data_IF_743937298016
#
_entry.id   IF_743937298016
#
_cell.length_a   1.000
_cell.length_b   1.000
_cell.length_c   1.000
_cell.angle_alpha   90.00
_cell.angle_beta   90.00
_cell.angle_gamma   90.00
#
_symmetry.space_group_name_H-M   'P 1'
#
loop_
_entity.id
_entity.type
_entity.pdbx_description
1 polymer ?
#
# COMPACT_ATOMS: atom_id res chain seq x y z
N UNK A 1 57.55 61.62 -7.73
CA UNK A 1 57.89 61.36 -6.50
C UNK A 1 56.66 61.99 -5.83
N UNK A 2 55.39 61.46 -5.75
CA UNK A 2 54.88 60.49 -4.79
C UNK A 2 53.39 60.21 -5.19
N UNK A 3 53.63 59.20 -5.55
CA UNK A 3 52.10 58.06 -5.82
C UNK A 3 51.00 58.20 -4.60
N UNK A 4 49.81 58.52 -4.97
CA UNK A 4 48.42 58.50 -4.30
C UNK A 4 48.46 56.95 -4.04
N UNK A 5 48.39 56.50 -2.67
CA UNK A 5 48.49 54.95 -2.77
C UNK A 5 46.83 54.70 -2.63
N UNK A 6 47.07 53.44 -3.64
CA UNK A 6 45.60 53.04 -4.25
C UNK A 6 44.50 52.56 -3.04
N UNK A 7 43.40 53.25 -2.56
CA UNK A 7 42.45 52.80 -2.09
C UNK A 7 41.91 51.56 -2.38
N UNK A 8 42.33 50.75 -0.81
CA UNK A 8 42.18 49.11 -1.14
C UNK A 8 40.98 49.09 -0.87
N UNK A 9 39.99 49.19 -1.84
CA UNK A 9 38.55 49.38 -1.56
C UNK A 9 37.83 47.64 -0.97
N UNK A 10 37.70 47.60 0.36
CA UNK A 10 37.20 46.36 0.69
C UNK A 10 36.27 45.56 -0.18
N UNK A 11 36.30 43.73 -0.28
CA UNK A 11 35.31 43.24 -1.27
C UNK A 11 33.57 43.77 -0.49
N UNK A 12 32.85 44.56 -0.86
CA UNK A 12 31.45 44.81 -1.02
C UNK A 12 30.75 43.53 -0.81
N UNK A 13 30.09 43.47 0.20
CA UNK A 13 29.59 41.90 0.45
C UNK A 13 28.50 42.23 -0.03
N UNK A 14 28.23 41.14 -0.98
CA UNK A 14 26.80 41.52 -2.03
C UNK A 14 25.89 41.05 -1.11
N UNK A 15 24.79 42.19 -1.12
CA UNK A 15 23.82 42.20 -0.21
C UNK A 15 23.06 40.86 -0.28
N UNK A 16 22.65 40.33 1.22
CA UNK A 16 22.00 39.04 1.08
C UNK A 16 20.91 38.69 0.39
N UNK A 17 20.14 39.43 0.38
CA UNK A 17 19.12 39.69 -0.83
C UNK A 17 19.28 39.48 -2.41
N UNK A 18 20.57 39.75 -2.84
CA UNK A 18 21.07 39.07 -3.81
C UNK A 18 22.05 38.23 -4.22
N UNK A 19 22.49 37.76 -3.03
CA UNK A 19 23.11 36.23 -3.22
C UNK A 19 21.67 35.25 -2.92
N UNK A 20 20.50 35.78 -2.46
CA UNK A 20 19.32 34.46 -2.49
C UNK A 20 18.98 34.22 -3.56
N UNK A 21 18.75 35.79 -4.43
CA UNK A 21 18.10 35.40 -5.51
C UNK A 21 19.05 34.90 -6.39
N UNK A 22 20.31 35.11 -6.61
CA UNK A 22 21.18 34.72 -7.52
C UNK A 22 21.51 33.09 -7.27
N UNK A 23 21.96 32.64 -5.88
CA UNK A 23 22.90 31.33 -6.10
C UNK A 23 22.04 30.65 -4.97
N UNK A 24 21.33 30.80 -3.80
CA UNK A 24 20.65 29.90 -3.28
C UNK A 24 19.26 29.47 -3.47
N UNK A 25 18.58 30.06 -4.69
CA UNK A 25 17.29 29.80 -5.21
C UNK A 25 17.30 29.15 -5.68
N UNK A 26 18.25 29.23 -7.16
CA UNK A 26 18.99 28.53 -7.97
C UNK A 26 19.51 26.83 -7.65
N UNK A 27 19.52 27.20 -6.34
CA UNK A 27 20.55 26.01 -5.81
C UNK A 27 19.62 24.89 -5.13
N UNK A 28 18.47 25.57 -4.53
CA UNK A 28 17.26 24.92 -3.77
C UNK A 28 16.41 24.50 -4.72
N UNK A 29 16.05 25.61 -6.19
CA UNK A 29 14.98 24.61 -7.17
C UNK A 29 16.06 23.50 -7.91
N UNK A 30 17.62 23.19 -7.82
CA UNK A 30 18.19 22.09 -8.48
C UNK A 30 17.87 20.70 -7.04
N UNK A 31 17.91 21.36 -5.81
CA UNK A 31 17.63 20.39 -5.28
C UNK A 31 16.18 19.34 -4.91
N UNK A 32 15.25 20.50 -5.34
CA UNK A 32 14.05 20.27 -5.76
C UNK A 32 13.76 19.41 -6.42
N UNK A 33 14.35 19.63 -7.75
CA UNK A 33 13.97 18.85 -8.59
C UNK A 33 14.77 17.47 -8.72
N UNK A 34 16.34 17.23 -8.17
CA UNK A 34 16.62 15.90 -7.98
C UNK A 34 15.42 15.19 -6.61
N UNK A 35 14.91 15.93 -5.80
CA UNK A 35 14.29 15.41 -4.95
C UNK A 35 13.00 15.01 -6.00
N UNK A 36 12.42 15.60 -6.64
CA UNK A 36 11.24 14.70 -7.72
C UNK A 36 11.55 13.67 -8.58
N UNK A 37 13.09 14.15 -9.13
CA UNK A 37 12.93 12.76 -9.97
C UNK A 37 13.61 11.90 -9.41
N UNK A 38 13.72 11.41 -7.78
CA UNK A 38 14.39 10.33 -7.14
C UNK A 38 13.22 9.46 -6.93
N UNK A 39 12.37 10.92 -6.53
CA UNK A 39 10.49 9.76 -6.38
C UNK A 39 10.18 9.30 -7.10
N UNK A 40 10.31 9.75 -8.79
CA UNK A 40 9.73 9.18 -9.85
C UNK A 40 10.28 8.16 -10.06
N UNK A 41 11.77 7.72 -9.95
CA UNK A 41 12.47 6.52 -10.33
C UNK A 41 12.06 5.07 -9.64
N UNK A 42 11.99 5.69 -8.10
CA UNK A 42 11.39 4.81 -6.81
C UNK A 42 10.20 4.19 -7.04
N UNK A 43 9.42 5.76 -8.02
CA UNK A 43 7.78 4.88 -8.72
C UNK A 43 7.80 4.25 -9.50
N UNK A 44 8.73 4.09 -10.85
CA UNK A 44 9.07 3.19 -11.87
C UNK A 44 9.28 2.02 -11.13
N UNK A 45 10.39 1.91 -10.35
CA UNK A 45 10.73 0.60 -9.65
C UNK A 45 9.26 -0.10 -9.01
N UNK A 46 8.73 0.62 -7.75
CA UNK A 46 7.23 0.24 -7.62
C UNK A 46 6.75 -0.80 -8.54
N UNK A 47 6.50 0.57 -9.52
CA UNK A 47 5.52 -0.03 -10.36
C UNK A 47 5.87 -1.56 -11.53
N UNK A 48 6.92 -1.60 -12.04
CA UNK A 48 7.65 -2.07 -12.32
C UNK A 48 7.38 -3.89 -11.25
N UNK A 49 7.70 -3.75 -10.07
CA UNK A 49 7.13 -4.81 -9.48
C UNK A 49 5.91 -5.05 -9.07
N UNK A 50 4.87 -4.14 -9.36
CA UNK A 50 3.58 -4.46 -9.32
C UNK A 50 2.47 -4.83 -10.57
N UNK A 51 3.24 -4.56 -11.07
CA UNK A 51 3.05 -4.87 -13.06
C UNK A 51 3.75 -5.87 -13.42
N UNK A 52 4.40 -6.69 -12.79
CA UNK A 52 5.10 -7.77 -13.28
C UNK A 52 4.31 -9.01 -13.23
N UNK A 53 3.81 -8.87 -12.11
CA UNK A 53 1.99 -9.51 -11.78
C UNK A 53 1.18 -10.13 -12.84
N UNK A 54 0.94 -8.67 -13.88
CA UNK A 54 0.37 -7.88 -14.63
C UNK A 54 0.95 -7.64 -16.20
N UNK A 55 2.02 -8.81 -16.78
CA UNK A 55 2.46 -9.39 -18.03
C UNK A 55 2.21 -7.82 -18.80
N UNK A 56 3.04 -6.75 -17.81
CA UNK A 56 3.65 -5.80 -18.69
C UNK A 56 4.62 -4.84 -18.85
N UNK A 57 5.73 -5.50 -17.97
CA UNK A 57 7.02 -5.28 -17.70
C UNK A 57 7.81 -4.77 -18.30
N UNK A 58 7.80 -4.98 -19.58
CA UNK A 58 8.57 -4.48 -20.68
C UNK A 58 9.18 -2.63 -21.03
N UNK A 59 8.45 -2.27 -20.22
CA UNK A 59 8.65 -0.67 -20.98
C UNK A 59 9.35 0.84 -20.02
N UNK A 60 8.99 0.42 -18.40
CA UNK A 60 9.02 1.23 -17.80
C UNK A 60 10.23 2.52 -17.04
N UNK A 61 11.18 1.99 -17.99
CA UNK A 61 12.30 2.62 -18.07
C UNK A 61 12.45 3.75 -19.10
N UNK A 62 11.68 3.63 -20.35
CA UNK A 62 11.05 4.41 -21.31
C UNK A 62 10.45 5.40 -21.16
N UNK A 63 9.40 5.30 -20.08
CA UNK A 63 8.02 6.11 -19.44
C UNK A 63 8.60 7.55 -19.65
N UNK A 64 7.82 8.69 -20.19
CA UNK A 64 7.96 10.07 -19.38
C UNK A 64 7.07 10.55 -18.33
N UNK A 65 7.76 11.44 -17.59
CA UNK A 65 7.40 11.92 -16.37
C UNK A 65 6.20 11.93 -16.32
N UNK A 66 4.76 12.58 -17.30
CA UNK A 66 3.44 12.57 -17.60
C UNK A 66 3.01 11.07 -17.36
N UNK A 67 3.83 10.33 -18.58
CA UNK A 67 3.10 8.55 -18.41
C UNK A 67 3.25 8.12 -17.57
N UNK A 68 4.87 8.16 -16.38
CA UNK A 68 4.83 7.61 -14.93
C UNK A 68 3.76 8.01 -13.53
N UNK A 69 3.46 8.97 -14.00
CA UNK A 69 2.06 9.72 -13.01
C UNK A 69 0.75 9.35 -13.65
N UNK A 70 0.63 9.31 -14.99
CA UNK A 70 -0.62 8.19 -14.84
C UNK A 70 -0.77 7.01 -15.22
N UNK A 71 0.15 6.54 -15.47
CA UNK A 71 -0.15 4.93 -14.94
C UNK A 71 -0.48 4.88 -13.78
N UNK A 72 0.54 5.13 -13.02
CA UNK A 72 0.28 4.99 -11.72
C UNK A 72 -0.98 5.53 -11.21
N UNK A 73 -1.95 6.60 -11.31
CA UNK A 73 -2.86 7.23 -11.25
C UNK A 73 -3.92 6.37 -11.49
N UNK A 74 -4.19 5.02 -12.57
CA UNK A 74 -4.63 4.75 -13.55
C UNK A 74 -4.66 3.51 -12.19
N UNK A 75 -3.21 2.78 -12.13
CA UNK A 75 -3.25 1.45 -11.39
C UNK A 75 -3.87 1.69 -10.02
N UNK A 76 -3.54 2.81 -9.09
CA UNK A 76 -4.20 2.63 -7.97
C UNK A 76 -5.83 3.12 -7.87
N UNK A 77 -6.48 4.06 -9.30
CA UNK A 77 -7.79 3.56 -9.34
C UNK A 77 -7.76 2.38 -9.39
N UNK A 78 -7.60 1.36 -10.41
CA UNK A 78 -7.91 0.06 -10.48
C UNK A 78 -7.46 -0.71 -8.72
N UNK A 79 -6.71 -0.29 -7.97
CA UNK A 79 -6.32 -0.65 -6.82
C UNK A 79 -7.83 -0.52 -6.09
N UNK A 80 -8.12 0.81 -6.19
CA UNK A 80 -9.40 1.41 -4.61
C UNK A 80 -10.65 0.30 -5.55
N UNK A 81 -10.70 0.12 -6.87
CA UNK A 81 -11.88 0.11 -7.72
C UNK A 81 -12.09 -1.69 -7.27
N UNK A 82 -10.62 -2.51 -7.05
CA UNK A 82 -10.46 -3.98 -6.47
C UNK A 82 -10.63 -4.04 -4.67
N UNK A 83 -10.99 -2.76 -4.37
CA UNK A 83 -10.92 -2.98 -2.73
C UNK A 83 -9.68 -2.95 -2.28
N UNK A 84 -8.69 -2.45 -2.48
CA UNK A 84 -7.21 -3.23 -1.64
C UNK A 84 -6.77 -1.42 -1.39
N UNK A 85 -7.21 -0.60 -1.51
CA UNK A 85 -6.80 0.75 -1.09
C UNK A 85 -7.94 1.76 -0.60
N UNK A 86 -9.42 0.29 -0.12
CA UNK A 86 -10.04 1.18 0.88
C UNK A 86 -9.17 0.66 1.93
N UNK A 87 -9.26 1.60 3.21
CA UNK A 87 -9.00 1.22 4.66
C UNK A 87 -10.19 0.47 5.65
N UNK A 88 -10.27 -0.41 4.85
CA UNK A 88 -11.03 -1.77 5.18
C UNK A 88 -9.99 -3.18 4.61
N UNK A 89 -10.00 -4.08 4.94
CA UNK A 89 -9.20 -5.56 5.30
C UNK A 89 -8.30 -5.43 4.01
N UNK A 90 -7.13 -5.68 3.77
CA UNK A 90 -6.24 -5.52 2.71
C UNK A 90 -6.77 -6.67 1.59
N UNK A 91 -6.01 -6.34 0.66
CA UNK A 91 -6.32 -7.17 -0.50
C UNK A 91 -5.65 -8.83 -0.01
N UNK A 92 -4.74 -8.46 0.39
CA UNK A 92 -4.07 -9.53 1.19
C UNK A 92 -5.23 -10.71 2.24
N UNK A 93 -5.44 -9.19 3.52
CA UNK A 93 -5.98 -9.54 4.31
C UNK A 93 -7.89 -10.29 3.92
N UNK A 94 -8.31 -9.74 3.08
CA UNK A 94 -9.51 -10.34 2.26
C UNK A 94 -9.14 -11.75 1.83
N UNK A 95 -8.21 -12.00 0.95
CA UNK A 95 -7.63 -12.98 0.23
C UNK A 95 -7.37 -14.49 1.63
N UNK A 96 -6.87 -14.01 2.17
CA UNK A 96 -6.62 -14.91 3.82
C UNK A 96 -7.93 -15.35 4.20
N UNK A 97 -8.67 -13.92 4.35
CA UNK A 97 -9.77 -14.32 4.90
C UNK A 97 -11.24 -15.24 4.40
N UNK A 98 -11.19 -15.32 2.60
CA UNK A 98 -11.97 -15.68 1.34
C UNK A 98 -11.77 -17.42 1.40
N UNK A 99 -9.76 -17.40 1.59
CA UNK A 99 -9.39 -18.73 1.27
C UNK A 99 -9.87 -19.29 2.90
N UNK A 100 -9.46 -19.14 4.12
CA UNK A 100 -10.39 -19.19 5.39
C UNK A 100 -11.75 -19.71 5.37
N UNK A 101 -12.40 -19.00 4.94
CA UNK A 101 -13.70 -19.34 4.71
C UNK A 101 -14.09 -20.17 3.67
N UNK A 102 -13.34 -20.50 2.94
CA UNK A 102 -13.84 -21.60 1.96
C UNK A 102 -13.65 -22.91 2.81
N UNK A 103 -11.83 -23.03 3.26
CA UNK A 103 -11.53 -24.15 3.56
C UNK A 103 -12.23 -24.44 4.91
N UNK A 104 -13.09 -23.50 5.90
CA UNK A 104 -13.56 -23.75 6.58
C UNK A 104 -14.90 -24.22 6.62
N UNK A 105 -15.63 -23.80 5.62
CA UNK A 105 -16.90 -24.22 5.08
C UNK A 105 -17.12 -25.79 4.83
N UNK A 106 -15.78 -26.33 3.38
CA UNK A 106 -15.34 -26.93 3.43
C UNK A 106 -15.63 -28.27 4.20
N UNK A 107 -14.49 -28.26 5.38
CA UNK A 107 -14.58 -28.99 6.71
C UNK A 107 -15.61 -28.86 6.89
N UNK A 108 -16.58 -28.22 7.56
CA UNK A 108 -18.13 -28.26 7.97
C UNK A 108 -19.05 -29.01 7.14
N UNK A 109 -18.53 -29.17 5.68
CA UNK A 109 -19.88 -29.76 5.09
C UNK A 109 -19.12 -31.26 4.69
N UNK A 110 -17.55 -31.57 5.12
CA UNK A 110 -17.16 -32.92 5.13
C UNK A 110 -17.39 -33.29 6.53
N UNK A 111 -17.98 -32.63 7.50
CA UNK A 111 -18.36 -32.69 8.94
C UNK A 111 -19.58 -33.21 8.63
N UNK A 112 -20.56 -32.78 8.07
CA UNK A 112 -22.30 -33.38 8.27
C UNK A 112 -21.97 -34.49 7.22
N UNK A 113 -21.40 -34.50 6.02
CA UNK A 113 -21.28 -35.53 5.18
C UNK A 113 -20.87 -36.84 6.13
N UNK A 114 -19.84 -36.78 6.48
CA UNK A 114 -19.78 -37.94 7.18
C UNK A 114 -20.94 -38.32 8.15
N UNK A 115 -21.37 -37.52 8.98
CA UNK A 115 -22.46 -37.63 10.12
C UNK A 115 -23.45 -38.12 9.10
N UNK A 116 -23.92 -37.83 7.99
CA UNK A 116 -24.69 -38.66 7.41
C UNK A 116 -24.39 -39.81 6.45
N UNK A 117 -23.15 -40.18 6.72
CA UNK A 117 -22.67 -41.08 5.59
C UNK A 117 -22.76 -42.41 6.69
N UNK A 118 -22.47 -42.03 8.02
CA UNK A 118 -22.93 -43.63 9.41
C UNK A 118 -24.02 -43.67 9.39
N UNK A 119 -23.90 -45.45 9.46
CA UNK A 119 -25.43 -45.80 9.09
C UNK A 119 -26.58 -45.91 10.52
N UNK A 120 -27.47 -45.84 10.09
CA UNK A 120 -28.39 -45.43 11.48
C UNK A 120 -28.22 -46.42 13.33
N UNK A 121 -27.87 -45.26 13.50
CA UNK A 121 -27.54 -45.79 14.97
C UNK A 121 -26.65 -45.71 15.81
N UNK A 122 -25.42 -45.06 15.31
CA UNK A 122 -24.04 -44.87 15.87
C UNK A 122 -24.29 -43.05 16.09
N UNK A 123 -24.54 -42.41 15.60
CA UNK A 123 -24.83 -41.01 16.08
C UNK A 123 -26.10 -40.51 15.90
N UNK A 124 -26.23 -39.71 17.37
CA UNK A 124 -27.72 -39.50 18.03
C UNK A 124 -27.86 -37.72 17.17
N UNK A 125 -28.77 -37.54 16.74
CA UNK A 125 -29.53 -36.81 15.47
C UNK A 125 -28.88 -35.24 16.28
N UNK A 126 -29.13 -35.27 17.50
CA UNK A 126 -29.35 -34.38 18.30
C UNK A 126 -28.00 -33.59 18.64
N UNK A 127 -26.60 -34.70 18.33
CA UNK A 127 -25.63 -34.30 18.97
C UNK A 127 -25.08 -33.92 17.47
N UNK A 128 -25.02 -34.42 15.97
CA UNK A 128 -24.97 -34.02 15.18
C UNK A 128 -25.70 -32.21 14.71
N UNK A 129 -26.97 -32.11 14.92
CA UNK A 129 -27.43 -30.76 15.26
C UNK A 129 -26.33 -29.75 16.02
N UNK A 130 -26.07 -30.44 17.21
CA UNK A 130 -25.47 -29.38 17.98
C UNK A 130 -23.97 -28.55 17.62
N UNK A 131 -23.46 -29.82 17.09
CA UNK A 131 -21.73 -29.78 16.02
C UNK A 131 -22.08 -29.18 14.93
N UNK A 132 -22.92 -29.18 14.27
CA UNK A 132 -23.09 -28.17 13.51
C UNK A 132 -23.29 -26.69 13.33
N UNK A 133 -24.31 -26.81 14.40
CA UNK A 133 -24.83 -25.31 15.15
C UNK A 133 -23.34 -24.73 16.21
N UNK A 134 -22.52 -25.69 16.65
CA UNK A 134 -21.18 -24.93 17.41
C UNK A 134 -20.26 -24.18 16.11
N UNK A 135 -20.00 -25.60 14.95
CA UNK A 135 -19.16 -24.80 13.92
C UNK A 135 -19.69 -23.57 12.98
N UNK A 136 -21.21 -23.50 12.78
CA UNK A 136 -21.23 -22.17 12.49
C UNK A 136 -21.40 -21.48 13.30
N UNK A 137 -21.35 -21.14 14.54
CA UNK A 137 -21.15 -20.28 15.65
C UNK A 137 -19.46 -19.93 15.99
N UNK A 138 -18.49 -20.71 15.85
CA UNK A 138 -16.97 -20.85 16.01
C UNK A 138 -17.18 -20.00 14.27
N UNK A 139 -17.29 -20.36 13.69
CA UNK A 139 -16.81 -19.46 12.06
C UNK A 139 -17.46 -18.19 12.38
N UNK A 140 -18.51 -17.53 12.73
CA UNK A 140 -19.08 -15.98 12.87
C UNK A 140 -17.92 -15.43 14.22
N UNK A 141 -17.30 -16.22 15.03
CA UNK A 141 -16.81 -15.98 15.67
C UNK A 141 -15.13 -15.51 15.24
N UNK A 142 -14.63 -16.10 14.27
CA UNK A 142 -13.50 -16.24 13.61
C UNK A 142 -13.91 -15.22 12.57
N UNK A 143 -14.61 -14.58 12.07
CA UNK A 143 -15.16 -13.98 10.99
C UNK A 143 -15.70 -12.25 11.97
N UNK A 144 -15.48 -12.42 13.33
CA UNK A 144 -15.40 -11.05 13.99
C UNK A 144 -14.01 -10.72 14.53
N UNK A 145 -13.39 -11.67 14.42
CA UNK A 145 -11.84 -11.94 15.20
C UNK A 145 -10.69 -11.50 13.88
N UNK A 146 -11.04 -11.93 12.56
CA UNK A 146 -10.74 -10.66 11.72
C UNK A 146 -10.35 -9.57 12.04
N UNK A 147 -8.94 -8.88 11.29
CA UNK A 147 -8.45 -8.15 12.66
C UNK A 147 -8.70 -6.84 13.28
N UNK A 148 -8.69 -6.69 14.42
CA UNK A 148 -8.90 -5.30 14.48
C UNK A 148 -8.43 -4.18 14.33
N UNK A 149 -9.16 -3.82 13.65
CA UNK A 149 -8.72 -2.26 12.72
C UNK A 149 -8.00 -1.65 14.14
N UNK A 150 -7.07 -1.21 14.24
CA UNK A 150 -5.94 -0.26 15.57
C UNK A 150 -7.11 1.10 15.07
N UNK A 151 -8.35 1.18 15.16
CA UNK A 151 -9.04 2.93 15.25
C UNK A 151 -7.51 3.69 15.93
N UNK A 152 -6.63 4.63 15.20
CA UNK A 152 -6.01 5.32 15.84
C UNK A 152 -7.26 6.63 16.69
N UNK A 153 -7.28 6.12 17.99
CA UNK A 153 -8.40 7.58 18.76
C UNK A 153 -7.53 8.27 18.79
N UNK A 154 -8.13 9.34 17.93
CA UNK A 154 -7.97 10.84 17.85
C UNK A 154 -7.78 11.64 19.43
N UNK A 155 -7.22 11.11 20.38
CA UNK A 155 -7.43 12.24 21.60
C UNK A 155 -5.98 12.05 22.09
N UNK A 156 -5.32 13.74 21.72
CA UNK A 156 -4.55 14.64 22.83
C UNK A 156 -3.54 15.41 21.76
#
# INVERSE_FOLDING_TARGET
>A
MVSAEVDVCAPEAVSRSFQYRRVVKPQLERQRRARVSKCLDALKDLMAEALQDSSSSGGLDKLEKADVLELTVEHLKKLRDQGALQGGPTPMGTQHCDKFREGYTRCATEVAHCLTALPAGQVNVTLGARLMGHLGASFTHHEKRAPLTITGESVL
#
